data_IF_913649067424
#
_entry.id   IF_913649067424
#
_cell.length_a   1.000
_cell.length_b   1.000
_cell.length_c   1.000
_cell.angle_alpha   90.00
_cell.angle_beta   90.00
_cell.angle_gamma   90.00
#
_symmetry.space_group_name_H-M   'P 1'
#
loop_
_entity.id
_entity.type
_entity.pdbx_description
1 polymer ?
#
# COMPACT_ATOMS: atom_id res chain seq x y z
N UNK A 1 4.87 -23.77 -8.31
CA UNK A 1 5.95 -23.43 -8.20
C UNK A 1 6.85 -24.24 -7.24
N UNK A 2 6.15 -24.60 -6.07
CA UNK A 2 6.77 -25.54 -5.24
C UNK A 2 7.29 -26.54 -5.56
N UNK A 3 6.26 -27.59 -6.29
CA UNK A 3 6.72 -28.69 -6.36
C UNK A 3 8.35 -29.31 -7.76
N UNK A 4 7.70 -27.89 -8.41
CA UNK A 4 9.00 -27.61 -9.69
C UNK A 4 10.46 -27.13 -9.01
N UNK A 5 10.26 -26.57 -8.09
CA UNK A 5 11.76 -26.34 -6.97
C UNK A 5 11.93 -27.15 -6.38
N UNK A 6 11.12 -28.07 -5.51
CA UNK A 6 11.55 -29.51 -4.77
C UNK A 6 12.06 -30.29 -6.12
N UNK A 7 11.46 -30.50 -6.76
CA UNK A 7 12.00 -31.36 -8.22
C UNK A 7 13.61 -31.09 -8.65
N UNK A 8 13.63 -29.73 -8.89
CA UNK A 8 14.86 -29.31 -8.76
C UNK A 8 15.93 -29.78 -7.88
N UNK A 9 15.84 -29.48 -6.96
CA UNK A 9 16.55 -29.19 -5.80
C UNK A 9 17.13 -30.79 -5.61
N UNK A 10 16.21 -31.77 -5.89
CA UNK A 10 16.38 -33.25 -5.65
C UNK A 10 17.64 -33.60 -6.53
N UNK A 11 17.25 -33.31 -8.09
CA UNK A 11 17.91 -33.68 -9.28
C UNK A 11 19.24 -33.17 -8.86
N UNK A 12 19.43 -32.15 -8.07
CA UNK A 12 21.10 -31.16 -8.08
C UNK A 12 21.57 -31.72 -6.84
N UNK A 13 21.24 -32.24 -5.99
CA UNK A 13 21.16 -33.20 -4.26
C UNK A 13 21.54 -31.73 -3.82
N UNK A 14 20.53 -30.84 -3.46
CA UNK A 14 20.91 -29.84 -2.92
C UNK A 14 19.96 -29.72 -1.76
N UNK A 15 19.95 -29.46 -0.38
CA UNK A 15 19.01 -29.36 0.87
C UNK A 15 17.86 -28.45 -0.01
N UNK A 16 16.21 -28.92 0.58
CA UNK A 16 15.33 -28.23 0.48
C UNK A 16 14.71 -28.06 1.76
N UNK A 17 14.30 -26.65 2.14
CA UNK A 17 13.38 -26.67 3.25
C UNK A 17 12.36 -25.35 2.58
N UNK A 18 10.98 -25.72 2.67
CA UNK A 18 10.40 -24.49 2.83
C UNK A 18 9.65 -24.30 4.13
N UNK A 19 9.78 -23.07 4.51
CA UNK A 19 9.68 -22.06 5.32
C UNK A 19 8.54 -21.70 5.24
N UNK A 20 7.08 -21.28 5.79
CA UNK A 20 6.13 -21.17 6.02
C UNK A 20 6.33 -19.93 6.60
N UNK A 21 6.43 -18.83 6.06
CA UNK A 21 5.90 -17.17 6.85
C UNK A 21 4.93 -17.37 7.69
N UNK A 22 5.18 -17.46 8.85
CA UNK A 22 3.69 -16.80 9.53
C UNK A 22 2.69 -15.54 10.12
N UNK A 23 3.67 -14.43 9.37
CA UNK A 23 3.45 -13.21 9.34
C UNK A 23 3.07 -13.23 8.15
N UNK A 24 1.79 -12.77 7.66
CA UNK A 24 1.53 -11.61 6.27
C UNK A 24 2.33 -10.38 6.36
N UNK A 25 3.58 -10.29 6.24
CA UNK A 25 4.43 -9.38 6.13
C UNK A 25 4.74 -9.14 5.09
N UNK A 26 3.63 -8.28 4.24
CA UNK A 26 4.07 -7.20 3.51
C UNK A 26 2.98 -5.80 3.81
N UNK A 27 3.94 -4.92 4.82
CA UNK A 27 3.58 -3.76 5.28
C UNK A 27 3.11 -2.72 4.02
N UNK A 28 1.88 -2.44 4.12
CA UNK A 28 1.90 -1.78 2.67
C UNK A 28 2.15 -0.21 3.19
N UNK A 29 2.65 0.68 3.03
CA UNK A 29 3.03 2.34 2.99
C UNK A 29 2.68 2.80 1.60
N UNK A 30 1.47 3.71 1.57
CA UNK A 30 1.60 4.55 0.67
C UNK A 30 1.93 6.39 0.78
N UNK A 31 2.43 6.62 -0.21
CA UNK A 31 2.93 8.00 0.22
C UNK A 31 2.82 8.85 -1.04
N UNK A 32 2.30 10.31 -1.02
CA UNK A 32 1.95 10.99 -2.19
C UNK A 32 3.01 11.71 -1.99
N UNK A 33 3.08 12.41 -3.35
CA UNK A 33 4.23 12.60 -3.72
C UNK A 33 3.55 13.76 -4.74
N UNK A 34 4.18 15.16 -4.37
CA UNK A 34 4.07 16.64 -5.14
C UNK A 34 4.85 16.80 -6.52
N UNK A 35 6.30 16.52 -6.36
CA UNK A 35 7.41 16.34 -7.14
C UNK A 35 8.61 17.18 -6.89
N UNK A 36 8.38 17.89 -5.98
CA UNK A 36 9.02 19.38 -5.30
C UNK A 36 9.43 18.81 -3.85
N UNK A 37 8.79 18.03 -3.04
CA UNK A 37 9.31 17.58 -1.70
C UNK A 37 9.32 16.20 -1.28
N UNK A 38 9.82 16.14 -0.23
CA UNK A 38 10.06 14.33 0.81
C UNK A 38 7.99 14.48 0.52
N UNK A 39 8.31 12.62 0.10
CA UNK A 39 7.19 11.65 -0.03
C UNK A 39 6.71 11.91 1.40
N UNK A 40 4.92 12.68 1.55
CA UNK A 40 4.48 12.46 2.54
C UNK A 40 3.66 11.17 2.92
N UNK A 41 3.58 10.63 3.90
CA UNK A 41 2.65 9.15 4.48
C UNK A 41 1.66 9.46 4.49
N UNK A 42 0.69 8.65 3.65
CA UNK A 42 -0.76 8.42 4.16
C UNK A 42 -1.70 7.75 4.23
N UNK A 43 -1.05 6.31 4.10
CA UNK A 43 -1.43 5.25 4.72
C UNK A 43 -0.44 4.23 4.80
N UNK A 44 -0.58 3.23 6.17
CA UNK A 44 0.00 2.00 6.07
C UNK A 44 -0.76 1.23 6.66
N UNK A 45 -0.46 -0.09 6.50
CA UNK A 45 -1.40 -1.30 6.83
C UNK A 45 -0.53 -2.65 7.50
N UNK A 46 -0.80 -2.86 8.25
CA UNK A 46 0.57 -4.26 8.91
C UNK A 46 -0.52 -5.41 8.53
N UNK A 47 -1.42 -5.35 7.70
CA UNK A 47 -1.52 -7.20 7.03
C UNK A 47 -2.74 -7.54 7.50
N UNK A 48 -3.57 -6.60 8.21
CA UNK A 48 -4.31 -7.11 9.60
C UNK A 48 -5.71 -7.43 9.35
N UNK A 49 -6.18 -7.19 8.29
CA UNK A 49 -7.33 -7.23 7.15
C UNK A 49 -7.57 -6.34 5.33
N UNK A 50 -7.77 -7.48 4.59
CA UNK A 50 -8.09 -6.99 3.25
C UNK A 50 -9.57 -6.33 3.58
N UNK A 51 -9.46 -4.92 3.62
CA UNK A 51 -11.11 -4.14 3.71
C UNK A 51 -10.61 -3.04 2.46
N UNK A 52 -10.72 -2.97 1.53
CA UNK A 52 -10.71 -2.10 0.08
C UNK A 52 -11.44 -1.06 0.92
N UNK A 53 -12.82 -1.05 1.17
CA UNK A 53 -13.52 0.57 1.25
C UNK A 53 -13.25 1.02 2.69
N UNK A 54 -12.82 0.06 3.92
CA UNK A 54 -12.07 1.26 4.81
C UNK A 54 -10.45 1.77 4.51
N UNK A 55 -9.51 0.74 3.42
CA UNK A 55 -8.66 1.06 3.18
C UNK A 55 -8.84 2.68 2.33
N UNK A 56 -9.74 2.51 1.20
CA UNK A 56 -10.13 3.47 0.34
C UNK A 56 -10.70 5.21 1.31
N UNK A 57 -11.26 5.12 2.22
CA UNK A 57 -12.24 5.76 3.29
C UNK A 57 -10.75 6.55 4.11
N UNK A 58 -9.64 5.76 4.43
CA UNK A 58 -8.61 6.77 4.86
C UNK A 58 -7.70 7.35 4.29
N UNK A 59 -7.64 6.91 2.73
CA UNK A 59 -6.82 7.32 1.44
C UNK A 59 -7.56 9.02 1.41
N UNK A 60 -8.74 8.28 1.09
CA UNK A 60 -9.15 9.82 0.99
C UNK A 60 -9.57 10.97 1.89
N UNK A 61 -9.60 10.64 3.32
CA UNK A 61 -9.48 11.03 4.51
C UNK A 61 -7.94 12.22 4.58
N UNK A 62 -7.03 11.30 4.52
CA UNK A 62 -5.71 11.95 3.67
C UNK A 62 -5.42 12.36 2.99
N UNK A 63 -6.19 12.69 1.60
CA UNK A 63 -5.65 13.83 0.51
C UNK A 63 -6.35 14.61 0.63
N UNK A 64 -7.51 14.40 1.40
CA UNK A 64 -8.81 15.77 1.88
C UNK A 64 -7.89 16.31 2.76
N UNK A 65 -7.37 16.30 3.66
CA UNK A 65 -6.59 17.20 4.43
C UNK A 65 -5.19 17.71 3.93
N UNK A 66 -4.50 16.90 2.97
CA UNK A 66 -3.30 17.65 2.30
C UNK A 66 -3.85 18.22 1.36
N UNK A 67 -5.02 18.67 0.62
CA UNK A 67 -5.69 19.60 -0.15
C UNK A 67 -5.67 20.62 0.05
N UNK A 68 -5.51 21.16 1.66
CA UNK A 68 -5.53 22.29 2.06
C UNK A 68 -3.89 22.87 1.70
N UNK A 69 -2.70 22.06 1.68
CA UNK A 69 -1.99 22.60 1.64
C UNK A 69 -1.45 23.39 0.64
N UNK A 70 -0.90 24.42 0.23
CA UNK A 70 -0.98 25.14 -1.08
C UNK A 70 -0.03 24.58 -2.03
N UNK A 71 1.03 23.75 -1.65
CA UNK A 71 1.66 23.45 -2.67
C UNK A 71 1.20 22.10 -3.64
N UNK A 72 -0.26 21.60 -2.36
CA UNK A 72 -0.90 19.82 -3.38
C UNK A 72 -1.91 20.83 -4.16
N UNK A 73 -1.90 21.30 -5.31
CA UNK A 73 -2.62 21.92 -6.11
C UNK A 73 -3.43 21.23 -7.10
N UNK A 74 -2.94 20.02 -7.04
CA UNK A 74 -3.93 18.90 -7.77
C UNK A 74 -4.64 18.20 -6.87
N UNK A 75 -5.08 17.95 -5.38
CA UNK A 75 -5.50 17.67 -4.91
C UNK A 75 -6.77 18.63 -4.38
N UNK A 76 -7.00 19.86 -5.00
CA UNK A 76 -7.66 21.30 -4.87
C UNK A 76 -9.51 20.34 -5.65
N UNK A 77 -8.89 19.85 -6.45
CA UNK A 77 -9.81 19.10 -7.11
C UNK A 77 -10.84 18.30 -6.61
N UNK A 78 -9.70 17.77 -6.14
CA UNK A 78 -10.97 16.19 -4.89
C UNK A 78 -11.54 17.04 -3.88
N UNK A 79 -10.72 18.11 -3.03
CA UNK A 79 -12.16 19.00 -2.33
C UNK A 79 -13.21 19.06 -2.89
N UNK A 80 -13.08 19.79 -4.06
CA UNK A 80 -14.43 20.17 -4.38
C UNK A 80 -15.54 19.26 -5.17
N UNK A 81 -14.64 17.99 -5.64
CA UNK A 81 -16.03 16.91 -5.45
C UNK A 81 -16.54 16.39 -4.24
N UNK A 82 -15.54 15.53 -3.10
CA UNK A 82 -15.63 15.89 -2.35
C UNK A 82 -16.60 16.33 -1.20
N UNK A 83 -16.96 17.60 -1.50
CA UNK A 83 -17.86 18.91 -0.72
C UNK A 83 -19.16 18.87 -1.72
N UNK A 84 -19.11 18.34 -2.67
CA UNK A 84 -19.80 18.45 -3.96
C UNK A 84 -21.12 17.18 -3.63
N UNK A 85 -20.90 16.27 -3.01
CA UNK A 85 -21.71 15.44 -2.12
C UNK A 85 -22.32 15.68 -0.47
N UNK A 86 -23.34 16.40 -1.24
CA UNK A 86 -24.08 16.82 0.05
C UNK A 86 -25.48 16.37 0.24
#
# INVERSE_FOLDING_TARGET
MREAAEETAQRLNLGFEVVPFRKRCSQIYVYYENGSDEPVPIYCDEGKSYDPEGICTKLRRMMFVLSFHPRNGALRIMRSELMGFS
#
